data_IF_600009128641
#
_entry.id   IF_600009128641
#
_cell.length_a   1.000
_cell.length_b   1.000
_cell.length_c   1.000
_cell.angle_alpha   90.00
_cell.angle_beta   90.00
_cell.angle_gamma   90.00
#
_symmetry.space_group_name_H-M   'P 1'
#
loop_
_entity.id
_entity.type
_entity.pdbx_description
1 polymer ?
#
# COMPACT_ATOMS: atom_id res chain seq x y z
N UNK A 1 12.49 15.52 -52.12
CA UNK A 1 12.74 15.68 -50.85
C UNK A 1 11.39 15.88 -50.19
N UNK A 2 11.27 14.86 -49.55
CA UNK A 2 9.52 14.82 -48.83
C UNK A 2 9.55 15.88 -47.79
N UNK A 3 8.57 16.38 -47.48
CA UNK A 3 8.40 16.98 -46.31
C UNK A 3 7.88 15.99 -45.33
N UNK A 4 8.89 15.76 -44.56
CA UNK A 4 8.19 15.23 -43.02
C UNK A 4 7.62 15.80 -42.36
N UNK A 5 6.11 15.40 -42.30
CA UNK A 5 4.84 16.03 -40.92
C UNK A 5 5.38 16.11 -39.26
N UNK A 6 6.01 16.80 -39.14
CA UNK A 6 6.80 17.32 -37.71
C UNK A 6 5.14 17.59 -37.25
N UNK A 7 4.27 17.38 -37.11
CA UNK A 7 3.03 17.56 -36.89
C UNK A 7 2.24 16.93 -36.08
N UNK A 8 2.68 15.44 -36.26
CA UNK A 8 2.10 14.40 -35.85
C UNK A 8 3.08 13.85 -34.43
N UNK A 9 4.07 14.18 -34.45
CA UNK A 9 5.17 13.60 -33.76
C UNK A 9 4.67 14.76 -31.82
N UNK A 10 4.19 15.97 -32.22
CA UNK A 10 4.14 16.73 -31.25
C UNK A 10 2.95 16.25 -30.82
N UNK A 11 1.60 15.76 -31.28
CA UNK A 11 0.67 15.62 -30.89
C UNK A 11 0.30 14.52 -30.19
N UNK A 12 1.08 13.29 -30.81
CA UNK A 12 1.48 12.12 -30.13
C UNK A 12 1.87 12.14 -28.54
N UNK A 13 3.21 12.87 -28.85
CA UNK A 13 4.14 13.09 -27.06
C UNK A 13 3.12 13.63 -26.21
N UNK A 14 2.53 14.90 -26.65
CA UNK A 14 1.55 15.77 -25.51
C UNK A 14 0.38 14.56 -25.28
N UNK A 15 -0.48 13.83 -26.15
CA UNK A 15 -1.41 12.49 -25.26
C UNK A 15 -0.94 11.70 -24.58
N UNK A 16 0.37 11.26 -24.77
CA UNK A 16 0.77 10.35 -23.87
C UNK A 16 1.36 11.02 -22.39
N UNK A 17 1.65 12.22 -22.55
CA UNK A 17 1.87 13.34 -21.45
C UNK A 17 0.62 13.69 -20.85
N UNK A 18 -0.85 14.03 -21.44
CA UNK A 18 -2.28 13.86 -20.71
C UNK A 18 -2.67 12.70 -20.09
N UNK A 19 -2.06 11.48 -20.61
CA UNK A 19 -2.54 10.45 -19.87
C UNK A 19 -1.46 10.30 -18.16
N UNK A 20 -0.62 10.97 -18.46
CA UNK A 20 0.20 11.23 -17.06
C UNK A 20 -0.25 12.07 -16.10
N UNK A 21 -1.18 12.98 -16.90
CA UNK A 21 -1.12 14.65 -15.99
C UNK A 21 -2.95 14.62 -15.89
N UNK A 22 -3.59 13.89 -16.35
CA UNK A 22 -5.13 14.16 -15.94
C UNK A 22 -6.11 13.29 -14.94
N UNK A 23 -5.21 12.35 -14.34
CA UNK A 23 -6.15 12.02 -13.50
C UNK A 23 -5.16 10.99 -12.14
N UNK A 24 -4.32 11.66 -12.02
CA UNK A 24 -3.13 10.25 -11.16
C UNK A 24 -3.16 10.23 -9.63
N UNK A 25 -4.34 11.29 -9.09
CA UNK A 25 -4.49 11.24 -7.85
C UNK A 25 -5.57 10.12 -7.48
N UNK A 26 -5.21 9.36 -6.80
CA UNK A 26 -6.27 8.29 -6.11
C UNK A 26 -5.95 8.54 -4.48
N UNK A 27 -6.93 9.10 -3.98
CA UNK A 27 -7.14 8.21 -2.15
C UNK A 27 -6.95 6.82 -2.42
N UNK A 28 -7.01 6.38 -0.88
CA UNK A 28 -6.81 4.90 -0.84
C UNK A 28 -8.29 4.52 -0.97
N UNK A 29 -9.50 5.02 -0.66
CA UNK A 29 -10.61 4.66 -1.24
C UNK A 29 -10.56 4.28 -2.72
N UNK A 30 -9.92 5.05 -3.49
CA UNK A 30 -9.61 4.60 -4.90
C UNK A 30 -9.25 3.06 -5.43
N UNK A 31 -8.27 3.03 -4.07
CA UNK A 31 -7.37 1.70 -4.60
C UNK A 31 -8.43 0.81 -4.04
N UNK A 32 -8.82 0.94 -2.58
CA UNK A 32 -9.59 -0.25 -2.27
C UNK A 32 -11.05 -0.74 -2.97
N UNK A 33 -11.12 0.50 -3.75
CA UNK A 33 -12.68 -0.05 -4.57
C UNK A 33 -12.96 -0.33 -5.94
N UNK A 34 -11.27 -0.17 -6.22
CA UNK A 34 -10.57 -0.71 -7.65
C UNK A 34 -10.23 -2.24 -7.09
N UNK A 35 -10.14 -2.56 -6.16
CA UNK A 35 -10.07 -4.07 -6.05
C UNK A 35 -8.71 -4.02 -4.93
N UNK A 36 -8.86 -2.80 -4.52
CA UNK A 36 -7.53 -3.31 -2.76
C UNK A 36 -6.35 -3.51 -2.97
N UNK A 37 -5.62 -3.70 -4.08
CA UNK A 37 -4.27 -3.88 -4.88
C UNK A 37 -3.25 -2.08 -5.27
N UNK A 38 -3.05 -1.58 -4.86
CA UNK A 38 -2.01 -0.65 -5.47
C UNK A 38 -1.07 -0.53 -6.34
N UNK A 39 -0.42 -2.27 -6.08
CA UNK A 39 0.61 -2.27 -7.31
C UNK A 39 0.18 -2.66 -8.68
N UNK A 40 -1.39 -2.62 -8.89
CA UNK A 40 -1.54 -2.52 -9.99
C UNK A 40 -2.41 -1.35 -10.55
N UNK A 41 -2.62 -0.59 -9.67
CA UNK A 41 -2.45 1.02 -10.08
C UNK A 41 -1.24 2.28 -9.73
N UNK A 42 -1.68 2.89 -11.26
CA UNK A 42 -0.67 3.82 -11.22
C UNK A 42 -1.25 5.18 -10.48
N UNK A 43 -0.80 5.55 -9.25
CA UNK A 43 -1.58 6.55 -8.72
C UNK A 43 -0.75 7.30 -7.34
N UNK A 44 -1.32 8.38 -6.85
CA UNK A 44 -0.71 8.57 -5.68
C UNK A 44 -0.51 7.85 -4.74
N UNK A 45 -0.98 6.59 -4.27
CA UNK A 45 -0.39 6.11 -2.75
C UNK A 45 0.39 5.25 -3.60
N UNK A 46 0.96 4.88 -4.73
CA UNK A 46 2.56 4.52 -5.06
C UNK A 46 3.74 5.08 -4.32
N UNK A 47 3.55 6.62 -4.09
CA UNK A 47 4.50 7.28 -3.81
C UNK A 47 5.28 6.34 -2.40
N UNK A 48 4.35 5.93 -1.88
CA UNK A 48 4.77 5.20 -0.53
C UNK A 48 5.70 4.12 -0.39
N UNK A 49 5.41 3.46 -1.30
CA UNK A 49 6.60 2.67 -2.08
C UNK A 49 7.62 2.96 -2.83
N UNK A 50 7.32 4.15 -3.62
CA UNK A 50 7.84 4.61 -4.54
C UNK A 50 8.25 6.01 -4.38
N UNK A 51 9.63 6.54 -3.24
CA UNK A 51 9.71 7.98 -3.06
C UNK A 51 9.96 8.59 -4.07
N UNK A 52 10.64 7.98 -5.33
CA UNK A 52 10.99 8.97 -6.41
C UNK A 52 10.27 9.24 -7.36
N UNK A 53 8.85 9.16 -7.11
CA UNK A 53 7.80 9.63 -7.68
C UNK A 53 7.04 11.08 -6.51
N UNK A 54 7.65 11.28 -5.79
CA UNK A 54 7.10 12.11 -4.97
C UNK A 54 6.52 13.52 -6.00
N UNK A 55 7.57 14.07 -6.47
CA UNK A 55 6.99 15.16 -7.42
C UNK A 55 6.39 14.60 -8.75
N UNK A 56 5.99 13.60 -9.26
CA UNK A 56 5.10 12.79 -10.24
C UNK A 56 3.50 13.09 -9.38
N UNK A 57 3.78 12.66 -8.48
CA UNK A 57 2.64 12.53 -7.62
C UNK A 57 1.68 13.69 -6.56
N UNK A 58 2.23 14.43 -6.53
CA UNK A 58 1.57 15.55 -5.90
C UNK A 58 0.16 16.11 -5.99
N UNK A 59 -0.46 16.10 -4.41
CA UNK A 59 -1.30 15.67 -3.69
C UNK A 59 -1.56 16.42 -2.22
N UNK A 60 -2.94 16.69 -1.72
CA UNK A 60 -3.11 16.44 -0.24
C UNK A 60 -4.00 15.53 -0.25
N UNK A 61 -3.95 14.96 0.86
CA UNK A 61 -4.91 13.83 1.11
C UNK A 61 -5.34 13.58 2.57
N UNK A 62 -6.50 13.37 2.78
CA UNK A 62 -7.23 13.65 4.25
C UNK A 62 -8.16 12.06 3.99
N UNK A 63 -8.18 10.93 5.13
CA UNK A 63 -9.05 10.08 5.00
C UNK A 63 -9.52 9.67 6.38
N UNK A 64 -11.23 9.95 6.79
CA UNK A 64 -11.21 10.71 7.62
C UNK A 64 -11.67 9.37 9.01
N UNK A 65 -11.72 7.73 8.05
CA UNK A 65 -12.14 7.21 9.00
C UNK A 65 -10.96 6.18 9.57
N UNK A 66 -9.38 6.44 8.81
CA UNK A 66 -8.09 6.47 9.37
C UNK A 66 -7.95 7.23 10.23
N UNK A 67 -7.49 8.19 10.38
CA UNK A 67 -7.66 9.51 11.12
C UNK A 67 -6.32 9.36 10.06
N UNK A 68 -6.22 9.72 9.11
CA UNK A 68 -4.61 10.50 8.67
C UNK A 68 -4.55 11.64 7.27
N UNK A 69 -3.68 12.16 7.66
CA UNK A 69 -3.72 13.45 6.55
C UNK A 69 -2.22 13.21 6.08
N UNK A 70 -1.68 13.42 4.87
CA UNK A 70 -0.66 14.41 4.37
C UNK A 70 -1.02 15.05 3.11
N UNK A 71 0.65 15.57 2.46
CA UNK A 71 0.56 16.38 1.30
C UNK A 71 1.94 15.90 0.68
N UNK A 72 2.02 15.85 -0.14
CA UNK A 72 3.12 15.77 -1.13
C UNK A 72 2.80 16.93 -2.26
N UNK A 73 4.36 17.56 -2.05
CA UNK A 73 4.41 19.21 -2.99
C UNK A 73 5.48 19.00 -3.66
N UNK A 74 5.40 19.57 -4.90
CA UNK A 74 6.85 19.55 -5.85
C UNK A 74 7.16 20.94 -5.24
N UNK A 75 8.78 21.10 -5.13
CA UNK A 75 9.30 21.97 -4.21
C UNK A 75 10.63 22.48 -5.80
N UNK A 76 10.08 23.68 -5.94
CA UNK A 76 10.80 24.32 -7.96
C UNK A 76 10.81 23.17 -8.29
N UNK A 77 12.00 23.31 -9.40
CA UNK A 77 11.69 22.50 -10.71
C UNK A 77 12.06 21.32 -10.31
N UNK A 78 12.96 20.77 -9.30
CA UNK A 78 13.93 19.53 -9.48
C UNK A 78 13.63 19.01 -7.83
N UNK A 79 12.76 19.26 -7.21
CA UNK A 79 12.48 19.00 -5.85
C UNK A 79 11.41 18.41 -5.77
N UNK A 80 10.46 17.57 -4.93
CA UNK A 80 9.34 17.35 -4.28
C UNK A 80 9.59 16.70 -3.17
N UNK A 81 8.22 17.16 -1.84
CA UNK A 81 8.61 16.51 -0.44
C UNK A 81 7.01 16.43 -0.02
N UNK A 82 7.01 15.56 1.00
CA UNK A 82 5.87 14.97 1.36
C UNK A 82 5.92 14.80 2.68
N UNK A 83 4.96 15.03 3.54
CA UNK A 83 4.44 14.78 4.99
C UNK A 83 3.37 13.94 5.17
N UNK A 84 3.51 12.84 5.93
CA UNK A 84 1.98 12.59 5.90
C UNK A 84 2.34 11.79 7.33
N UNK A 85 1.00 12.13 8.35
CA UNK A 85 0.67 11.63 9.67
C UNK A 85 -0.01 10.58 9.80
N UNK A 86 -0.11 9.88 10.45
CA UNK A 86 -1.16 8.63 11.22
C UNK A 86 -1.43 7.87 9.68
N UNK A 87 -0.12 7.45 8.71
CA UNK A 87 -0.86 6.86 7.72
C UNK A 87 -0.65 5.39 7.97
N UNK A 88 -1.26 4.43 8.07
CA UNK A 88 -1.35 2.87 8.61
C UNK A 88 -0.44 2.15 7.38
N UNK A 89 0.11 1.05 7.51
CA UNK A 89 0.68 0.02 6.66
C UNK A 89 0.57 -1.10 6.93
N UNK A 90 0.73 -2.33 6.13
CA UNK A 90 0.50 -3.87 6.14
C UNK A 90 1.81 -3.81 7.19
N UNK A 91 2.91 -3.69 7.00
CA UNK A 91 3.80 -4.16 8.15
C UNK A 91 3.49 -3.10 10.06
N UNK A 92 3.15 -2.65 9.76
CA UNK A 92 1.97 -2.22 11.23
C UNK A 92 0.93 -2.94 11.65
N UNK A 93 0.16 -3.64 10.83
CA UNK A 93 -1.00 -4.34 10.67
C UNK A 93 -0.13 -6.32 11.34
N UNK A 94 0.86 -5.95 10.50
CA UNK A 94 1.88 -7.55 10.94
C UNK A 94 2.27 -7.16 12.62
N UNK A 95 2.61 -6.08 13.00
CA UNK A 95 4.30 -6.06 14.08
C UNK A 95 2.78 -5.79 15.30
N UNK A 96 1.33 -5.19 14.96
CA UNK A 96 0.14 -5.27 15.91
C UNK A 96 -0.66 -6.55 15.95
N UNK A 97 -0.19 -8.10 15.10
CA UNK A 97 -0.68 -8.89 15.28
C UNK A 97 0.25 -9.89 16.06
N UNK A 98 1.68 -9.62 15.93
CA UNK A 98 2.91 -9.85 16.99
C UNK A 98 2.99 -9.75 18.11
N UNK A 99 2.26 -8.25 18.16
CA UNK A 99 2.18 -7.98 19.72
C UNK A 99 1.13 -7.99 20.71
N UNK A 100 0.06 -8.53 20.17
CA UNK A 100 -1.30 -8.83 20.40
C UNK A 100 -1.01 -10.31 21.31
N UNK A 101 -0.04 -10.99 20.83
CA UNK A 101 0.07 -12.71 20.56
C UNK A 101 1.43 -12.97 21.75
N UNK A 102 2.16 -12.10 22.16
CA UNK A 102 3.69 -11.98 22.81
C UNK A 102 3.56 -11.53 23.79
N UNK A 103 4.41 -11.35 24.57
CA UNK A 103 5.18 -11.40 26.14
C UNK A 103 4.18 -10.87 27.29
N UNK A 104 4.38 -9.61 28.07
CA UNK A 104 3.61 -9.38 29.12
C UNK A 104 2.33 -8.95 28.81
N UNK A 105 0.88 -8.74 29.91
CA UNK A 105 -0.22 -8.04 29.41
C UNK A 105 0.02 -6.88 29.23
N UNK A 106 1.05 -5.63 29.44
CA UNK A 106 0.99 -4.51 29.15
C UNK A 106 1.61 -4.54 28.16
N UNK A 107 2.70 -5.49 27.48
CA UNK A 107 3.09 -5.48 25.93
C UNK A 107 2.13 -5.48 25.04
N UNK A 108 1.18 -6.67 25.01
CA UNK A 108 -0.14 -6.99 24.36
C UNK A 108 -1.13 -5.93 24.23
N UNK A 109 -0.77 -4.69 25.05
CA UNK A 109 -2.11 -3.78 24.85
C UNK A 109 -1.39 -2.97 23.83
N UNK A 110 0.06 -2.95 23.54
CA UNK A 110 0.37 -1.52 22.94
C UNK A 110 -0.06 -1.42 21.43
N UNK A 111 -0.64 -0.44 20.76
CA UNK A 111 -1.06 -0.41 19.99
C UNK A 111 -0.20 0.92 19.25
N UNK A 112 0.70 0.02 17.94
CA UNK A 112 1.67 1.33 17.25
C UNK A 112 0.99 2.30 16.80
N UNK A 113 1.09 3.14 16.87
CA UNK A 113 0.44 3.91 15.76
C UNK A 113 1.54 4.75 14.72
N UNK A 114 1.39 5.71 13.58
CA UNK A 114 2.23 5.64 12.86
C UNK A 114 2.20 7.07 13.41
N UNK A 115 3.19 7.95 13.25
CA UNK A 115 3.53 9.09 13.84
C UNK A 115 3.91 9.90 12.24
N UNK A 116 4.69 9.70 11.85
CA UNK A 116 4.93 10.09 10.40
C UNK A 116 5.20 9.32 9.40
N UNK A 117 5.31 9.99 7.92
CA UNK A 117 5.85 9.71 6.73
C UNK A 117 6.67 10.66 6.26
N UNK A 118 7.61 10.58 6.00
CA UNK A 118 8.33 12.29 5.25
C UNK A 118 9.51 11.44 3.83
N UNK A 119 8.91 12.18 2.87
CA UNK A 119 9.48 11.55 1.53
C UNK A 119 10.43 13.09 1.02
N UNK A 120 11.55 12.71 0.30
CA UNK A 120 11.84 13.35 -0.14
C UNK A 120 12.14 13.09 -1.86
N UNK A 121 11.94 14.33 -2.67
CA UNK A 121 12.50 13.13 -4.19
C UNK A 121 13.27 14.63 -5.00
N UNK A 122 14.43 14.02 -5.81
CA UNK A 122 15.24 15.00 -6.74
C UNK A 122 15.37 14.47 -7.86
N UNK A 123 15.06 15.36 -8.52
CA UNK A 123 15.31 15.11 -10.30
C UNK A 123 16.78 15.21 -10.73
N UNK A 124 17.36 14.57 -10.92
CA UNK A 124 19.27 14.53 -11.16
C UNK A 124 18.71 14.79 -12.94
N UNK A 125 18.57 14.81 -13.96
CA UNK A 125 18.19 14.88 -15.12
C UNK A 125 16.94 14.70 -15.59
N UNK A 126 16.36 15.01 -17.12
CA UNK A 126 15.54 14.13 -17.43
C UNK A 126 15.58 12.63 -17.60
N UNK A 127 14.34 11.73 -17.26
CA UNK A 127 14.48 10.45 -17.07
C UNK A 127 15.19 9.63 -15.99
N UNK A 128 16.02 10.62 -15.34
CA UNK A 128 16.85 10.37 -13.67
C UNK A 128 15.69 10.87 -12.57
N UNK A 129 15.43 9.85 -11.29
CA UNK A 129 14.84 10.63 -10.44
C UNK A 129 15.24 9.89 -8.95
N UNK A 130 15.70 10.38 -8.04
CA UNK A 130 16.52 9.68 -7.16
C UNK A 130 15.12 10.08 -6.17
N UNK A 131 14.65 9.50 -4.68
CA UNK A 131 13.86 9.91 -3.48
C UNK A 131 13.83 8.44 -2.49
N UNK A 132 14.45 9.34 -1.32
CA UNK A 132 14.29 9.06 -0.09
C UNK A 132 12.91 8.67 0.63
N UNK A 133 12.39 8.20 1.35
CA UNK A 133 11.64 7.85 2.14
C UNK A 133 11.81 7.53 3.79
N UNK A 134 11.14 7.92 4.85
CA UNK A 134 11.56 7.99 5.97
C UNK A 134 9.96 7.72 7.11
N UNK A 135 9.80 6.62 8.02
CA UNK A 135 8.49 6.52 8.11
C UNK A 135 8.90 6.26 9.80
N UNK A 136 7.88 6.25 10.83
CA UNK A 136 8.12 6.40 12.17
C UNK A 136 6.88 5.77 12.81
N UNK A 137 7.08 4.49 13.41
CA UNK A 137 5.85 4.24 14.29
C UNK A 137 6.25 3.56 15.86
N UNK A 138 5.25 4.83 16.96
CA UNK A 138 5.30 4.65 18.38
C UNK A 138 4.42 4.02 18.97
N UNK A 139 4.54 3.12 20.33
CA UNK A 139 3.84 3.62 21.41
C UNK A 139 4.72 3.09 22.89
N UNK A 140 4.00 3.38 23.85
CA UNK A 140 4.42 3.11 25.10
C UNK A 140 3.81 3.11 26.26
N UNK A 141 3.38 2.02 26.93
CA UNK A 141 2.79 1.86 28.53
C UNK A 141 3.88 1.96 29.74
N UNK A 142 3.20 2.72 30.43
CA UNK A 142 4.08 2.51 32.12
C UNK A 142 2.86 2.71 33.35
N UNK A 143 2.67 1.47 33.77
CA UNK A 143 2.27 1.25 35.28
C UNK A 143 3.35 1.21 36.32
N UNK A 144 4.02 1.90 36.50
CA UNK A 144 4.83 2.43 37.45
C UNK A 144 5.97 1.27 37.39
N UNK A 145 6.29 0.13 38.43
CA UNK A 145 6.67 -0.91 37.95
C UNK A 145 7.47 -1.63 36.54
N UNK A 146 5.96 -1.62 35.97
CA UNK A 146 5.70 -2.28 34.42
C UNK A 146 5.77 -1.32 33.33
N UNK A 147 6.56 -1.34 32.36
CA UNK A 147 6.70 -0.94 31.27
C UNK A 147 6.89 -1.35 29.89
N UNK A 148 6.48 -1.26 28.76
CA UNK A 148 6.53 -1.66 27.23
C UNK A 148 6.50 -0.88 26.72
N UNK A 149 7.21 -0.96 25.30
CA UNK A 149 7.56 0.06 24.27
C UNK A 149 7.87 -0.90 23.29
N UNK A 150 7.22 -0.33 22.16
CA UNK A 150 7.46 -0.59 20.93
C UNK A 150 7.61 0.76 19.81
N UNK A 151 8.80 0.52 18.91
CA UNK A 151 9.47 1.01 17.75
C UNK A 151 10.07 0.99 16.93
N UNK A 152 8.88 1.10 15.54
CA UNK A 152 9.45 0.85 14.33
C UNK A 152 9.99 2.30 13.71
N UNK A 153 11.01 1.99 12.80
CA UNK A 153 11.56 2.90 12.14
C UNK A 153 11.69 2.57 10.52
N UNK A 154 11.29 3.04 9.66
CA UNK A 154 11.47 2.24 8.10
C UNK A 154 11.85 3.57 7.16
N UNK A 155 13.08 3.31 6.66
CA UNK A 155 13.94 3.66 5.91
C UNK A 155 13.37 3.32 3.93
N UNK A 156 13.31 4.05 3.00
CA UNK A 156 13.20 3.72 1.63
C UNK A 156 14.08 4.84 0.80
N UNK A 157 15.04 3.90 0.08
CA UNK A 157 15.62 4.28 -1.26
C UNK A 157 14.72 4.24 -2.67
N UNK A 158 14.50 4.92 -3.30
CA UNK A 158 13.97 4.89 -4.40
C UNK A 158 14.49 5.59 -5.73
N UNK A 159 14.55 4.70 -7.01
CA UNK A 159 15.27 5.26 -8.21
C UNK A 159 14.27 5.13 -9.29
N UNK A 160 13.57 6.41 -10.21
CA UNK A 160 12.78 6.34 -11.61
C UNK A 160 13.65 6.83 -12.39
N UNK A 161 14.12 5.60 -13.32
CA UNK A 161 14.50 5.67 -14.35
C UNK A 161 13.85 5.20 -15.55
N UNK A 162 13.73 6.57 -16.66
CA UNK A 162 12.58 6.78 -17.72
C UNK A 162 13.74 6.36 -19.08
N UNK A 163 13.38 5.37 -20.12
CA UNK A 163 14.07 5.18 -21.04
C UNK A 163 12.95 5.43 -22.24
N UNK A 164 13.16 6.19 -23.51
CA UNK A 164 12.32 6.53 -24.40
C UNK A 164 11.13 6.91 -23.29
N UNK A 165 9.22 6.07 -23.96
CA UNK A 165 8.69 6.26 -23.30
C UNK A 165 8.13 4.84 -22.05
N UNK A 166 9.37 4.51 -21.56
CA UNK A 166 9.22 2.79 -20.59
C UNK A 166 9.91 4.00 -19.61
N UNK A 167 9.65 3.42 -18.09
CA UNK A 167 9.68 3.72 -16.99
C UNK A 167 10.29 2.70 -16.53
N UNK A 168 10.87 2.62 -15.21
CA UNK A 168 11.09 1.66 -14.19
C UNK A 168 11.24 2.54 -13.17
N UNK A 169 10.64 2.08 -12.01
CA UNK A 169 10.85 2.52 -10.81
C UNK A 169 11.07 1.44 -9.51
N UNK A 170 12.17 1.98 -8.99
CA UNK A 170 12.92 0.65 -7.69
C UNK A 170 13.02 1.00 -6.53
N UNK A 171 12.69 0.09 -5.32
CA UNK A 171 13.42 0.57 -4.32
C UNK A 171 13.81 -0.12 -3.40
N UNK A 172 15.23 0.19 -2.46
CA UNK A 172 15.44 -0.91 -1.60
C UNK A 172 14.59 -0.09 0.04
N UNK A 173 14.57 -1.07 0.56
CA UNK A 173 13.70 -0.99 1.58
C UNK A 173 14.84 -1.76 3.15
N UNK A 174 14.57 -0.62 4.33
CA UNK A 174 15.75 -1.34 5.54
C UNK A 174 14.18 -1.12 6.60
N UNK A 175 14.23 -1.96 7.44
CA UNK A 175 13.25 -1.54 8.54
C UNK A 175 14.35 -2.00 10.00
N UNK A 176 14.13 -1.17 10.84
CA UNK A 176 14.50 -1.59 12.29
C UNK A 176 13.56 -2.13 12.74
N UNK A 177 13.40 -2.89 14.02
CA UNK A 177 11.97 -2.31 14.75
C UNK A 177 12.76 -2.55 16.34
N UNK A 178 12.74 -1.70 17.49
CA UNK A 178 12.91 -2.37 19.30
C UNK A 178 11.83 -2.14 19.65
N UNK A 179 11.70 -3.46 20.43
CA UNK A 179 10.70 -3.87 21.66
C UNK A 179 11.33 -3.85 23.29
N UNK A 180 10.25 -3.24 23.82
CA UNK A 180 10.72 -3.74 24.99
C UNK A 180 9.67 -3.77 26.58
N UNK A 181 10.13 -4.81 26.78
CA UNK A 181 8.98 -5.59 27.71
C UNK A 181 9.77 -5.64 29.42
N UNK A 182 9.36 -5.05 30.37
CA UNK A 182 9.75 -5.05 31.78
C UNK A 182 8.18 -5.32 32.23
N UNK A 183 8.46 -6.78 32.94
CA UNK A 183 7.81 -7.35 34.08
C UNK A 183 8.09 -7.28 35.43
N UNK A 184 7.63 -7.55 36.38
CA UNK A 184 8.19 -7.51 37.78
C UNK A 184 9.78 -8.42 37.98
N UNK A 185 10.54 -7.74 37.72
CA UNK A 185 12.00 -8.43 37.86
C UNK A 185 12.16 -9.28 36.85
N UNK A 186 11.82 -8.75 35.46
CA UNK A 186 12.26 -9.15 34.07
C UNK A 186 12.53 -8.49 33.07
N UNK A 187 13.00 -8.31 32.79
CA UNK A 187 13.26 -7.05 31.56
C UNK A 187 14.38 -7.49 30.38
N UNK A 188 13.32 -7.92 29.33
CA UNK A 188 13.31 -8.35 27.71
C UNK A 188 13.46 -6.95 26.79
N UNK A 189 14.68 -7.28 26.07
CA UNK A 189 14.71 -6.35 25.29
C UNK A 189 15.57 -7.22 24.12
N UNK A 190 14.89 -6.82 22.91
CA UNK A 190 15.16 -7.18 21.70
C UNK A 190 14.91 -6.62 20.56
N UNK A 191 15.63 -6.06 19.23
CA UNK A 191 15.60 -5.84 17.98
C UNK A 191 15.42 -6.69 17.09
N UNK A 192 14.64 -5.99 16.16
CA UNK A 192 14.23 -6.86 14.66
C UNK A 192 14.59 -5.92 13.29
N UNK A 193 14.72 -6.60 12.68
CA UNK A 193 15.42 -5.73 11.39
C UNK A 193 14.47 -6.57 9.96
N UNK A 194 14.22 -5.34 8.83
CA UNK A 194 14.12 -5.89 7.87
C UNK A 194 14.28 -4.98 6.66
N UNK A 195 14.80 -5.93 5.50
CA UNK A 195 15.03 -5.57 4.37
C UNK A 195 13.88 -5.92 3.10
N UNK A 196 14.06 -5.09 2.05
CA UNK A 196 13.46 -5.27 1.07
C UNK A 196 13.95 -4.79 -0.61
N UNK A 197 13.22 -4.94 -1.26
CA UNK A 197 13.01 -4.54 -2.88
C UNK A 197 11.48 -4.40 -3.12
N UNK A 198 11.57 -3.43 -3.88
CA UNK A 198 10.36 -2.91 -4.56
C UNK A 198 10.65 -2.64 -6.27
N UNK A 199 10.25 -3.43 -7.23
CA UNK A 199 10.60 -2.94 -8.96
C UNK A 199 9.46 -2.74 -9.84
N UNK A 200 9.18 -2.20 -10.55
CA UNK A 200 8.35 -1.96 -10.99
C UNK A 200 8.06 -1.43 -12.78
N UNK A 201 7.92 -1.72 -13.87
CA UNK A 201 7.75 -1.36 -14.92
C UNK A 201 6.64 -0.30 -15.05
N UNK A 202 6.78 0.20 -16.21
CA UNK A 202 6.19 1.56 -16.49
C UNK A 202 5.70 1.09 -18.24
N UNK A 203 5.33 0.34 -18.75
CA UNK A 203 5.26 0.13 -20.22
C UNK A 203 3.69 0.75 -21.09
N UNK A 204 3.47 2.01 -21.81
CA UNK A 204 3.05 2.05 -22.67
C UNK A 204 2.66 0.83 -23.55
N UNK A 205 1.41 0.71 -23.75
CA UNK A 205 0.89 -0.05 -24.91
C UNK A 205 0.08 0.82 -25.44
N UNK A 206 0.36 1.02 -26.75
CA UNK A 206 -0.34 2.03 -27.51
C UNK A 206 -0.58 3.76 -26.84
N UNK A 207 -1.70 4.01 -27.34
CA UNK A 207 -1.88 5.67 -26.68
C UNK A 207 -3.09 5.25 -25.71
N UNK A 208 -3.61 4.12 -25.52
CA UNK A 208 -4.43 4.42 -24.16
C UNK A 208 -4.17 3.33 -23.49
N UNK A 209 -3.37 2.66 -23.20
CA UNK A 209 -3.03 2.07 -21.88
C UNK A 209 -1.74 1.72 -21.51
N UNK A 210 -1.34 1.38 -20.04
CA UNK A 210 -0.09 1.18 -19.84
C UNK A 210 -0.26 -0.59 -19.10
N UNK A 211 1.18 -1.16 -19.43
CA UNK A 211 1.25 -2.30 -18.84
C UNK A 211 1.95 -2.28 -17.15
N UNK A 212 1.81 -2.67 -16.06
CA UNK A 212 2.64 -2.87 -14.63
C UNK A 212 3.18 -3.79 -14.42
N UNK A 213 3.64 -4.69 -14.56
CA UNK A 213 4.41 -5.74 -14.34
C UNK A 213 5.11 -4.76 -12.86
N UNK A 214 5.22 -5.72 -11.88
CA UNK A 214 5.55 -5.77 -10.30
C UNK A 214 6.70 -6.65 -9.69
N UNK A 215 7.56 -6.90 -8.61
CA UNK A 215 7.98 -7.82 -8.06
C UNK A 215 8.29 -6.44 -6.96
N UNK A 216 7.68 -7.56 -5.43
CA UNK A 216 8.06 -7.09 -4.24
C UNK A 216 8.53 -8.17 -3.01
N UNK A 217 9.94 -8.23 -3.07
CA UNK A 217 10.44 -8.92 -2.00
C UNK A 217 10.78 -8.37 -0.92
N UNK A 218 10.19 -8.83 0.45
CA UNK A 218 10.56 -8.12 1.63
C UNK A 218 11.41 -10.09 2.63
N UNK A 219 11.86 -9.18 3.51
CA UNK A 219 12.28 -9.79 4.63
C UNK A 219 12.35 -9.43 6.08
N UNK A 220 12.01 -10.07 7.27
CA UNK A 220 11.65 -8.77 8.44
C UNK A 220 12.17 -9.97 9.32
N UNK A 221 12.53 -10.06 10.42
CA UNK A 221 12.91 -10.67 11.99
C UNK A 221 11.94 -9.72 13.07
N UNK A 222 11.04 -10.27 13.56
CA UNK A 222 10.10 -9.69 14.78
C UNK A 222 10.57 -10.56 16.25
N UNK A 223 11.27 -9.84 17.27
CA UNK A 223 11.21 -11.13 18.21
C UNK A 223 11.46 -10.58 19.37
N UNK A 224 10.90 -11.17 20.66
CA UNK A 224 11.04 -10.55 22.04
C UNK A 224 11.50 -11.91 22.56
N UNK A 225 12.34 -12.30 23.37
CA UNK A 225 12.51 -13.70 23.98
C UNK A 225 11.35 -13.63 24.81
N UNK A 226 11.06 -15.00 24.81
CA UNK A 226 11.52 -16.46 23.82
C UNK A 226 11.02 -16.45 22.51
N UNK A 227 10.06 -15.67 22.17
CA UNK A 227 9.58 -16.23 20.99
C UNK A 227 9.98 -14.79 20.16
N UNK A 228 10.68 -15.60 18.74
CA UNK A 228 11.16 -15.06 17.53
C UNK A 228 10.67 -15.28 15.95
N UNK A 229 9.93 -14.00 15.69
CA UNK A 229 9.40 -14.66 14.20
C UNK A 229 10.15 -14.40 13.28
N UNK A 230 10.06 -15.20 12.35
CA UNK A 230 10.81 -14.38 11.05
C UNK A 230 10.01 -14.25 10.24
N UNK A 231 9.57 -13.47 9.06
CA UNK A 231 8.61 -13.42 8.03
C UNK A 231 9.49 -12.94 6.67
N UNK A 232 9.35 -13.75 5.80
CA UNK A 232 9.65 -13.52 3.95
C UNK A 232 8.07 -13.87 3.14
N UNK A 233 7.99 -12.58 2.64
CA UNK A 233 7.10 -12.31 1.66
C UNK A 233 7.78 -11.75 0.25
N UNK A 234 6.86 -12.26 -0.89
CA UNK A 234 7.60 -12.51 -2.48
C UNK A 234 6.24 -12.47 -3.15
N UNK A 235 5.95 -10.73 -3.17
CA UNK A 235 4.56 -10.49 -4.21
C UNK A 235 5.01 -9.87 -5.82
N UNK A 236 4.18 -10.97 -6.76
CA UNK A 236 4.22 -10.83 -8.33
C UNK A 236 2.73 -10.05 -8.52
N UNK A 237 3.29 -8.91 -9.37
CA UNK A 237 1.97 -8.52 -10.09
C UNK A 237 1.91 -8.12 -11.61
N UNK A 238 1.05 -8.03 -12.35
CA UNK A 238 0.74 -7.39 -13.55
C UNK A 238 -0.45 -6.99 -13.99
N UNK A 239 -0.70 -5.63 -14.29
CA UNK A 239 -1.88 -5.17 -14.42
C UNK A 239 -1.45 -4.26 -15.86
N UNK A 240 -2.67 -3.97 -16.41
CA UNK A 240 -3.62 -3.55 -17.84
C UNK A 240 -4.19 -2.62 -17.40
N UNK A 241 -4.00 -0.51 -17.11
CA UNK A 241 -4.61 0.06 -17.00
C UNK A 241 -4.85 0.61 -18.04
N UNK A 242 -5.76 0.59 -18.79
CA UNK A 242 -6.59 1.36 -19.72
C UNK A 242 -7.38 2.54 -19.49
N UNK A 243 -7.57 3.73 -20.78
CA UNK A 243 -7.86 4.52 -20.74
C UNK A 243 -8.50 5.43 -22.08
N UNK A 244 -9.62 4.68 -22.03
CA UNK A 244 -10.42 4.60 -23.98
C UNK A 244 -10.89 5.73 -24.07
N UNK A 245 -11.32 6.57 -23.12
CA UNK A 245 -11.27 8.05 -23.26
C UNK A 245 -10.69 8.94 -21.44
N UNK A 246 -10.70 10.32 -21.34
CA UNK A 246 -10.21 10.59 -20.59
C UNK A 246 -10.71 10.59 -19.43
N UNK A 247 -12.34 10.04 -19.21
CA UNK A 247 -13.29 10.46 -18.28
C UNK A 247 -13.51 8.63 -18.01
N UNK A 248 -12.96 7.76 -18.67
CA UNK A 248 -13.10 6.66 -18.21
C UNK A 248 -11.86 5.42 -17.74
N UNK A 249 -11.45 4.75 -16.79
CA UNK A 249 -10.37 4.18 -16.56
C UNK A 249 -10.75 2.59 -16.51
N UNK A 250 -10.13 1.75 -17.10
CA UNK A 250 -10.20 0.02 -16.93
C UNK A 250 -9.08 -0.28 -16.35
N UNK A 251 -9.43 -1.24 -15.07
CA UNK A 251 -7.91 -2.20 -14.84
C UNK A 251 -8.13 -3.60 -14.89
N UNK A 252 -7.19 -4.36 -15.19
CA UNK A 252 -7.25 -5.48 -14.99
C UNK A 252 -5.99 -5.98 -14.84
N UNK A 253 -5.34 -7.18 -13.77
CA UNK A 253 -4.65 -7.05 -13.17
C UNK A 253 -4.29 -8.63 -12.13
N UNK A 254 -3.74 -9.17 -12.45
CA UNK A 254 -3.16 -10.26 -11.72
C UNK A 254 -2.11 -10.31 -10.54
N UNK A 255 -2.50 -10.62 -9.11
CA UNK A 255 -1.74 -10.63 -8.07
C UNK A 255 -1.40 -12.30 -7.37
N UNK A 256 0.32 -13.14 -7.22
CA UNK A 256 0.59 -13.61 -6.82
C UNK A 256 1.04 -13.62 -5.71
N UNK A 257 1.15 -13.85 -4.79
CA UNK A 257 2.43 -13.52 -3.42
C UNK A 257 2.24 -15.07 -2.25
N UNK A 258 3.61 -14.99 -1.56
CA UNK A 258 4.35 -15.88 -0.71
C UNK A 258 4.21 -15.12 0.15
N UNK A 259 3.70 -15.65 1.61
CA UNK A 259 4.35 -15.32 2.88
C UNK A 259 4.89 -16.38 3.56
N UNK A 260 5.45 -16.29 4.06
CA UNK A 260 6.34 -16.96 5.11
C UNK A 260 7.06 -17.13 6.21
N UNK A 261 6.80 -17.84 7.36
CA UNK A 261 6.80 -17.49 8.60
C UNK A 261 7.44 -18.31 9.17
N UNK A 262 8.54 -18.18 10.45
CA UNK A 262 8.73 -19.47 11.44
C UNK A 262 8.64 -18.72 12.37
N UNK A 263 8.27 -19.10 13.40
CA UNK A 263 8.02 -18.92 14.63
C UNK A 263 8.58 -19.75 15.60
N UNK A 264 10.18 -19.34 16.39
CA UNK A 264 10.96 -19.98 17.10
C UNK A 264 10.75 -19.83 18.82
N UNK A 265 10.54 -20.73 19.25
CA UNK A 265 10.32 -20.57 21.09
C UNK A 265 11.39 -21.11 21.48
N UNK A 266 12.47 -19.99 21.94
CA UNK A 266 14.11 -20.45 22.36
C UNK A 266 14.08 -20.82 24.10
N UNK A 267 14.52 -22.47 23.57
CA UNK A 267 14.73 -22.81 24.90
C UNK A 267 14.00 -24.28 25.31
N UNK A 268 13.60 -24.97 24.26
CA UNK A 268 13.03 -26.58 24.17
C UNK A 268 13.75 -26.79 23.48
N UNK A 269 13.86 -26.54 21.78
CA UNK A 269 14.51 -26.89 20.77
C UNK A 269 13.42 -27.93 19.72
N UNK A 270 12.18 -27.74 20.47
CA UNK A 270 11.10 -28.86 19.79
C UNK A 270 9.44 -27.90 19.24
N UNK A 271 9.68 -26.92 19.99
CA UNK A 271 7.99 -26.04 19.73
C UNK A 271 8.42 -25.30 18.84
N UNK A 272 8.54 -25.12 17.43
CA UNK A 272 8.64 -24.33 16.00
C UNK A 272 7.31 -24.73 15.73
N UNK A 273 6.76 -23.17 15.00
CA UNK A 273 5.79 -23.31 14.04
C UNK A 273 6.30 -22.67 13.09
N UNK A 274 5.98 -23.48 11.81
CA UNK A 274 6.10 -22.76 9.95
C UNK A 274 4.67 -22.34 9.45
N UNK A 275 4.62 -21.43 9.42
CA UNK A 275 3.56 -20.78 8.73
C UNK A 275 3.83 -20.78 7.46
N UNK A 276 3.25 -21.00 5.94
CA UNK A 276 2.99 -21.09 4.62
C UNK A 276 1.61 -20.46 4.05
N UNK A 277 1.41 -19.30 3.14
CA UNK A 277 0.69 -18.86 3.17
C UNK A 277 0.98 -17.89 1.49
N UNK A 278 0.15 -18.98 0.92
CA UNK A 278 0.02 -18.67 -1.02
C UNK A 278 -1.29 -18.00 -1.01
N UNK A 279 -1.25 -16.62 -1.64
CA UNK A 279 -2.04 -15.98 -2.89
C UNK A 279 -1.67 -16.65 -4.12
N UNK A 280 -2.36 -17.83 -4.15
CA UNK A 280 -3.12 -18.28 -5.71
C UNK A 280 -3.32 -17.06 -6.83
N UNK A 281 -2.85 -17.34 -8.10
CA UNK A 281 -3.20 -16.05 -9.15
C UNK A 281 -4.62 -15.40 -8.61
N UNK A 282 -4.39 -14.21 -8.02
CA UNK A 282 -5.77 -13.17 -7.63
C UNK A 282 -5.89 -12.58 -8.90
N UNK A 283 -7.42 -12.37 -9.30
CA UNK A 283 -7.72 -11.78 -10.37
C UNK A 283 -8.57 -10.74 -9.66
N UNK A 284 -7.62 -9.42 -10.65
CA UNK A 284 -8.70 -8.19 -10.13
C UNK A 284 -9.21 -7.32 -11.15
N UNK A 285 -10.21 -6.70 -11.63
CA UNK A 285 -10.98 -5.95 -11.79
C UNK A 285 -11.19 -4.84 -11.75
N UNK A 286 -11.49 -4.07 -12.52
CA UNK A 286 -11.58 -2.30 -11.68
C UNK A 286 -12.06 -1.23 -13.09
N UNK A 287 -13.25 -0.70 -12.25
CA UNK A 287 -13.59 -0.07 -13.49
C UNK A 287 -13.97 1.28 -12.79
N UNK A 288 -13.34 2.73 -13.36
CA UNK A 288 -13.84 3.96 -12.75
C UNK A 288 -14.54 4.59 -14.16
N UNK A 289 -15.83 5.71 -14.02
CA UNK A 289 -16.34 6.69 -14.86
C UNK A 289 -16.97 7.68 -14.40
N UNK A 290 -16.26 9.06 -15.04
CA UNK A 290 -16.26 10.16 -14.77
C UNK A 290 -18.29 10.72 -15.35
N UNK A 291 -19.04 11.13 -14.98
CA UNK A 291 -20.34 11.58 -15.61
C UNK A 291 -20.59 13.24 -15.24
N UNK A 292 -19.82 14.09 -15.81
CA UNK A 292 -19.91 15.71 -14.42
C UNK A 292 -18.79 15.58 -13.99
N UNK A 293 -19.50 15.94 -13.21
CA UNK A 293 -18.77 15.53 -11.42
C UNK A 293 -18.57 14.63 -10.52
N UNK A 294 -19.92 13.50 -11.26
CA UNK A 294 -19.76 12.08 -9.96
C UNK A 294 -18.63 10.98 -10.73
N UNK A 295 -18.44 10.99 -9.43
CA UNK A 295 -17.51 9.54 -9.81
C UNK A 295 -17.96 8.24 -9.70
N UNK A 296 -18.31 7.35 -10.79
CA UNK A 296 -18.69 5.81 -9.67
C UNK A 296 -17.25 5.18 -10.51
N UNK A 297 -17.61 4.06 -9.40
CA UNK A 297 -16.46 2.84 -9.66
C UNK A 297 -16.61 1.71 -8.78
N UNK A 298 -16.32 0.39 -9.82
CA UNK A 298 -16.82 -1.07 -9.59
C UNK A 298 -15.13 -1.47 -9.60
N UNK A 299 -15.20 -2.47 -8.48
CA UNK A 299 -13.83 -3.33 -8.11
C UNK A 299 -14.40 -4.92 -7.82
N UNK A 300 -13.75 -5.66 -8.41
CA UNK A 300 -14.05 -6.69 -8.31
C UNK A 300 -12.94 -7.61 -8.20
N UNK A 301 -12.59 -8.87 -7.06
CA UNK A 301 -11.14 -9.13 -6.88
C UNK A 301 -11.67 -10.70 -6.55
N UNK A 302 -11.22 -11.69 -7.70
CA UNK A 302 -11.51 -13.11 -7.54
C UNK A 302 -10.22 -13.49 -6.44
N UNK A 303 -9.83 -14.34 -5.33
CA UNK A 303 -8.83 -14.62 -4.92
C UNK A 303 -9.28 -16.39 -4.24
N UNK A 304 -7.66 -16.99 -4.03
CA UNK A 304 -8.12 -18.09 -3.57
C UNK A 304 -6.40 -18.38 -2.80
N UNK A 305 -6.62 -18.86 -1.32
CA UNK A 305 -5.64 -18.79 -0.45
C UNK A 305 -5.39 -20.10 -0.51
N UNK A 306 -3.92 -20.53 -0.25
CA UNK A 306 -3.48 -21.61 0.54
C UNK A 306 -2.30 -21.50 1.37
N UNK A 307 -3.20 -21.88 2.54
CA UNK A 307 -2.02 -21.62 4.22
C UNK A 307 -2.10 -23.58 4.31
N UNK A 308 -0.35 -23.55 4.54
CA UNK A 308 -0.20 -25.01 5.20
C UNK A 308 0.32 -23.95 6.77
N UNK A 309 0.28 -25.30 7.78
CA UNK A 309 0.63 -24.74 9.46
C UNK A 309 1.40 -25.68 9.58
N UNK A 310 2.82 -25.90 9.42
CA UNK A 310 3.92 -26.86 10.14
C UNK A 310 4.20 -26.64 11.49
N UNK A 311 3.30 -27.31 12.68
CA UNK A 311 3.70 -27.15 13.82
C UNK A 311 3.99 -28.70 14.61
N UNK A 312 4.38 -28.50 15.95
CA UNK A 312 4.58 -30.06 16.41
C UNK A 312 4.18 -31.12 16.43
N UNK A 313 4.32 -32.32 15.11
CA UNK A 313 3.51 -33.84 14.99
C UNK A 313 2.54 -33.22 13.88
N UNK A 314 2.39 -32.27 13.55
CA UNK A 314 1.00 -32.23 12.71
C UNK A 314 1.26 -30.73 11.80
N UNK A 315 0.60 -31.36 10.04
CA UNK A 315 1.01 -30.26 9.19
C UNK A 315 -1.06 -30.37 8.96
N UNK A 316 -1.20 -29.05 9.39
CA UNK A 316 -2.19 -28.36 8.96
C UNK A 316 -2.51 -27.76 7.26
N UNK A 317 -3.34 -28.36 6.87
CA UNK A 317 -3.81 -27.52 5.12
C UNK A 317 -4.98 -26.80 4.93
N UNK A 318 -4.97 -25.52 4.69
CA UNK A 318 -6.34 -24.82 4.71
C UNK A 318 -6.08 -24.56 3.01
N UNK A 319 -7.26 -24.25 2.47
CA UNK A 319 -7.44 -23.84 1.43
C UNK A 319 -9.07 -22.96 1.26
N UNK A 320 -8.85 -21.65 0.87
CA UNK A 320 -10.19 -20.69 0.83
C UNK A 320 -10.25 -20.29 -0.28
N UNK A 321 -11.19 -19.46 -1.06
CA UNK A 321 -11.29 -18.79 -1.81
C UNK A 321 -12.83 -18.12 -1.85
N UNK A 322 -12.10 -16.43 -2.13
CA UNK A 322 -13.04 -15.49 -1.78
C UNK A 322 -13.25 -14.70 -3.04
N UNK A 323 -14.49 -13.95 -2.88
CA UNK A 323 -15.16 -13.20 -4.11
C UNK A 323 -15.29 -11.98 -3.51
N UNK A 324 -14.82 -10.88 -3.93
CA UNK A 324 -15.25 -9.56 -2.90
C UNK A 324 -15.61 -8.25 -3.78
N UNK A 325 -16.59 -7.78 -4.04
CA UNK A 325 -17.24 -6.36 -4.98
C UNK A 325 -17.31 -5.67 -4.32
N UNK A 326 -16.61 -4.38 -4.66
CA UNK A 326 -16.54 -2.97 -4.13
C UNK A 326 -17.47 -1.78 -4.82
N UNK A 327 -18.01 -1.06 -4.27
CA UNK A 327 -18.92 0.24 -5.09
C UNK A 327 -17.98 1.72 -4.61
N UNK A 328 -17.42 2.08 -5.16
CA UNK A 328 -17.38 3.47 -4.88
C UNK A 328 -18.08 4.93 -5.54
N UNK A 329 -18.57 5.73 -4.47
CA UNK A 329 -19.09 7.12 -5.23
C UNK A 329 -17.85 8.39 -4.68
N UNK A 330 -17.75 9.47 -5.80
CA UNK A 330 -16.90 10.02 -5.66
C UNK A 330 -17.55 11.62 -6.18
N UNK A 331 -17.39 12.57 -5.88
CA UNK A 331 -17.51 14.40 -6.33
C UNK A 331 -16.49 14.97 -6.59
N UNK A 332 -16.29 15.67 -7.98
CA UNK A 332 -15.01 15.62 -8.12
C UNK A 332 -15.49 17.67 -8.46
N UNK A 333 -15.16 18.42 -8.20
CA UNK A 333 -15.11 19.89 -8.22
C UNK A 333 -13.84 20.25 -8.64
N UNK A 334 -13.32 21.05 -9.74
CA UNK A 334 -12.07 21.25 -10.07
C UNK A 334 -10.76 20.19 -9.43
N UNK A 335 -10.27 20.78 -8.90
CA UNK A 335 -9.12 19.99 -7.94
C UNK A 335 -9.57 19.44 -6.88
N UNK A 336 -10.71 19.21 -6.67
CA UNK A 336 -10.89 18.90 -5.32
C UNK A 336 -11.88 17.71 -5.41
N UNK A 337 -11.59 16.55 -5.11
CA UNK A 337 -12.30 15.11 -5.24
C UNK A 337 -12.85 14.56 -3.51
N UNK A 338 -14.05 14.26 -3.55
CA UNK A 338 -14.53 13.91 -1.86
C UNK A 338 -14.93 12.25 -3.25
N UNK A 339 -14.40 11.48 -1.68
CA UNK A 339 -14.65 9.70 -2.29
C UNK A 339 -14.74 9.38 -1.05
N UNK A 340 -15.79 8.40 -1.46
CA UNK A 340 -16.70 7.44 -0.57
C UNK A 340 -16.72 6.00 -1.23
N UNK A 341 -16.41 4.69 -0.09
CA UNK A 341 -16.48 3.81 -0.44
C UNK A 341 -17.98 3.36 0.10
N UNK A 342 -19.34 2.47 -0.59
CA UNK A 342 -19.67 1.62 0.19
C UNK A 342 -19.58 0.38 0.45
N UNK A 343 -20.31 -0.37 1.66
CA UNK A 343 -19.43 -0.61 2.99
C UNK A 343 -19.47 -2.40 1.58
N UNK A 344 -18.79 -2.95 2.28
CA UNK A 344 -18.09 -4.42 1.62
C UNK A 344 -19.45 -5.05 1.44
N UNK A 345 -19.41 -5.86 0.35
CA UNK A 345 -20.52 -6.77 -0.56
C UNK A 345 -22.07 -6.03 -0.48
N UNK A 346 -21.91 -4.80 -0.42
CA UNK A 346 -23.34 -3.81 -0.94
C UNK A 346 -24.00 -4.60 -1.57
N UNK A 347 -23.64 -4.77 -2.85
CA UNK A 347 -24.63 -5.35 -4.08
C UNK A 347 -25.06 -6.63 -3.70
N UNK A 348 -24.45 -7.45 -2.74
CA UNK A 348 -24.88 -8.75 -2.56
C UNK A 348 -25.90 -8.70 -1.18
N UNK A 349 -25.18 -8.04 -0.04
CA UNK A 349 -25.75 -7.74 0.96
C UNK A 349 -27.04 -6.73 1.20
N UNK A 350 -26.67 -5.39 0.31
CA UNK A 350 -27.90 -4.39 0.36
C UNK A 350 -27.20 -3.58 1.54
N UNK A 351 -28.29 -2.48 1.69
CA UNK A 351 -28.14 -1.58 2.21
C UNK A 351 -28.31 -1.49 4.43
N UNK A 352 -27.95 -1.25 5.07
CA UNK A 352 -28.04 -1.94 5.91
C UNK A 352 -28.69 -0.68 6.78
N UNK A 353 -29.47 0.05 6.18
CA UNK A 353 -30.44 1.72 6.54
C UNK A 353 -31.42 1.80 8.26
N UNK A 354 -31.41 0.29 8.30
CA UNK A 354 -32.70 0.22 9.98
C UNK A 354 -32.05 -0.83 10.68
N UNK A 355 -31.10 -0.83 11.40
CA UNK A 355 -30.89 -1.71 11.89
C UNK A 355 -29.57 -1.72 12.75
N UNK A 356 -28.04 -1.02 11.92
CA UNK A 356 -26.90 -1.11 12.77
C UNK A 356 -26.29 -2.14 12.22
N UNK A 357 -25.51 -2.61 11.20
CA UNK A 357 -24.35 -3.57 11.71
C UNK A 357 -23.70 -3.94 12.45
N UNK A 358 -23.57 -5.20 12.78
CA UNK A 358 -22.21 -5.42 13.59
C UNK A 358 -20.93 -5.22 13.76
N UNK A 359 -20.44 -4.22 12.64
CA UNK A 359 -19.42 -3.78 12.16
C UNK A 359 -20.10 -2.40 11.48
N UNK A 360 -20.57 -1.49 12.26
CA UNK A 360 -20.60 -0.06 11.96
C UNK A 360 -22.22 0.36 11.03
N UNK A 361 -23.18 1.21 11.39
CA UNK A 361 -23.93 1.06 10.95
C UNK A 361 -24.47 1.65 9.98
N UNK A 362 -22.81 2.00 8.91
CA UNK A 362 -23.32 3.37 7.92
C UNK A 362 -23.39 2.82 6.37
N UNK A 363 -23.39 3.36 5.73
CA UNK A 363 -23.35 3.62 4.15
C UNK A 363 -22.35 3.19 3.49
N UNK A 364 -21.21 3.90 4.07
CA UNK A 364 -19.82 4.26 3.65
C UNK A 364 -18.83 3.66 4.69
N UNK A 365 -17.75 2.66 3.85
CA UNK A 365 -16.98 1.85 4.63
C UNK A 365 -15.51 3.28 5.25
N UNK A 366 -15.60 3.50 4.02
CA UNK A 366 -14.60 4.66 4.30
C UNK A 366 -14.68 5.89 3.38
N UNK A 367 -14.05 7.51 3.54
CA UNK A 367 -14.08 8.61 3.07
C UNK A 367 -12.60 9.23 3.20
N UNK A 368 -12.87 9.89 2.31
CA UNK A 368 -11.72 10.58 1.55
C UNK A 368 -11.59 11.76 1.14
N UNK A 369 -11.00 13.03 1.18
CA UNK A 369 -10.82 13.98 0.79
C UNK A 369 -9.40 14.03 -0.13
N UNK A 370 -9.52 14.31 -1.13
CA UNK A 370 -8.39 14.74 -2.15
C UNK A 370 -8.50 15.72 -2.54
N UNK A 371 -6.91 16.43 -2.60
CA UNK A 371 -6.73 17.99 -3.41
C UNK A 371 -5.82 17.70 -4.43
N UNK A 372 -5.77 17.78 -5.58
CA UNK A 372 -5.02 18.23 -6.63
C UNK A 372 -4.36 19.51 -6.73
N UNK A 373 -2.61 19.54 -6.56
CA UNK A 373 -2.08 20.90 -5.88
C UNK A 373 -1.49 21.25 -7.30
N UNK A 374 -1.44 20.45 -8.63
CA UNK A 374 -1.11 20.94 -9.73
C UNK A 374 -2.11 19.52 -11.03
N UNK A 375 -2.23 20.15 -12.30
CA UNK A 375 -3.01 19.01 -13.24
C UNK A 375 -1.62 18.63 -13.99
#
# INVERSE_FOLDING_TARGET
>A
MPFVNRGVWLRRTALAVLLLASSLSASPVRVATLGGESRLLLDSTNLFDYPALVRQLAHADIELFDDWAGIALPVGKKHGVALFLNRKDAGLDELSAYLSDTGSRLFRSLEPKPWFDAIYGLQLRQGLSLGIGARYAYDVRDRGLEEASVSRWDSRLGLCLASGHRRLDATLYVENLALHDRELGTNIEADGKGYGIDLRGRWPIGETAILLPSIRWRQADIGLSPEERQVEELTLALSANVRPAPTVLGVLGIVVAGNWQSTDISGDGLSGTKLRRWLLPAVVAGGEVQVGSLLLRLGARHESVLEEIDGPGEVDLYFDTGFVTDVGLGIEFGDFVLDGMLEKDFLRDGPHFLGGSSRGGGLLANISLLYRLYP
#
